data_IF_575996148874
#
_entry.id   IF_575996148874
#
_cell.length_a   1.000
_cell.length_b   1.000
_cell.length_c   1.000
_cell.angle_alpha   90.00
_cell.angle_beta   90.00
_cell.angle_gamma   90.00
#
_symmetry.space_group_name_H-M   'P 1'
#
loop_
_entity.id
_entity.type
_entity.pdbx_description
1 polymer ?
#
# COMPACT_ATOMS: atom_id res chain seq x y z
N UNK A 1 -1.16 4.59 30.66
CA UNK A 1 -1.40 4.05 29.52
C UNK A 1 -0.65 4.77 28.67
N UNK A 2 -0.06 4.53 27.47
CA UNK A 2 0.64 5.47 26.29
C UNK A 2 -0.18 5.91 25.41
N UNK A 3 -1.44 4.93 25.43
CA UNK A 3 -1.71 5.13 23.79
C UNK A 3 -3.66 4.97 25.08
N UNK A 4 -4.56 5.95 24.68
CA UNK A 4 -5.80 6.10 25.09
C UNK A 4 -7.03 5.03 24.28
N UNK A 5 -6.81 5.42 23.09
CA UNK A 5 -7.94 5.31 22.15
C UNK A 5 -7.33 3.97 20.94
N UNK A 6 -7.52 3.07 20.62
CA UNK A 6 -6.88 2.12 19.78
C UNK A 6 -8.32 1.71 19.36
N UNK A 7 -7.74 1.44 17.68
CA UNK A 7 -8.72 1.21 16.66
C UNK A 7 -8.34 -0.35 16.10
N UNK A 8 -8.83 -1.12 16.36
CA UNK A 8 -8.70 -2.52 15.17
C UNK A 8 -9.23 -2.94 14.44
N UNK A 9 -8.33 -2.44 13.55
CA UNK A 9 -9.01 -2.46 11.93
C UNK A 9 -8.64 -3.43 11.15
N UNK A 10 -10.10 -4.60 10.90
CA UNK A 10 -9.89 -5.84 10.26
C UNK A 10 -10.10 -5.89 8.65
N UNK A 11 -9.84 -7.00 8.02
CA UNK A 11 -10.50 -7.19 6.61
C UNK A 11 -11.33 -8.09 6.78
N UNK A 12 -12.16 -7.90 5.86
CA UNK A 12 -12.85 -9.33 5.23
C UNK A 12 -12.24 -10.24 4.55
N UNK A 13 -12.36 -11.65 4.75
CA UNK A 13 -11.50 -12.85 3.81
C UNK A 13 -12.22 -12.56 2.31
N UNK A 14 -11.10 -12.68 1.62
CA UNK A 14 -11.88 -12.84 0.43
C UNK A 14 -12.67 -14.31 0.13
N UNK A 15 -12.49 -15.51 0.62
CA UNK A 15 -13.61 -16.50 0.93
C UNK A 15 -15.04 -15.44 1.49
N UNK A 16 -14.98 -15.08 2.20
CA UNK A 16 -16.41 -13.92 2.88
C UNK A 16 -16.94 -13.62 1.84
N UNK A 17 -16.17 -12.88 1.25
CA UNK A 17 -16.60 -11.56 -0.04
C UNK A 17 -17.03 -12.73 -1.40
N UNK A 18 -16.32 -13.33 -1.78
CA UNK A 18 -16.70 -14.36 -2.48
C UNK A 18 -17.83 -15.17 -2.25
N UNK A 19 -17.43 -16.19 -1.12
CA UNK A 19 -18.28 -17.32 -1.51
C UNK A 19 -19.56 -17.36 -0.14
N UNK A 20 -19.74 -16.21 0.92
CA UNK A 20 -20.63 -16.11 1.92
C UNK A 20 -21.46 -14.91 1.55
N UNK A 21 -20.66 -13.34 0.86
CA UNK A 21 -21.73 -12.42 0.75
C UNK A 21 -21.93 -12.36 -0.89
N UNK A 22 -21.47 -12.84 -1.60
CA UNK A 22 -21.86 -12.80 -2.84
C UNK A 22 -23.17 -13.73 -3.36
N UNK A 23 -23.79 -13.58 -4.35
CA UNK A 23 -24.74 -14.71 -4.56
C UNK A 23 -24.33 -15.35 -5.44
N UNK A 24 -23.37 -15.69 -5.80
CA UNK A 24 -22.30 -16.12 -6.82
C UNK A 24 -22.62 -17.39 -7.03
N UNK A 25 -22.53 -17.62 -8.36
CA UNK A 25 -22.34 -19.09 -9.20
C UNK A 25 -21.35 -19.79 -9.33
N UNK A 26 -20.73 -19.09 -8.65
CA UNK A 26 -19.11 -19.53 -8.34
C UNK A 26 -19.49 -20.91 -7.39
N UNK A 27 -20.18 -21.59 -6.42
CA UNK A 27 -20.21 -22.94 -6.24
C UNK A 27 -20.47 -23.76 -7.47
N UNK A 28 -20.75 -23.11 -8.54
CA UNK A 28 -21.30 -24.04 -9.65
C UNK A 28 -19.88 -24.73 -10.57
N UNK A 29 -18.83 -24.46 -9.90
CA UNK A 29 -17.43 -24.65 -11.10
C UNK A 29 -16.85 -25.73 -10.75
N UNK A 30 -17.07 -27.07 -11.12
CA UNK A 30 -16.69 -28.01 -10.40
C UNK A 30 -15.47 -28.96 -11.34
N UNK A 31 -14.38 -28.08 -11.65
CA UNK A 31 -12.73 -28.66 -12.01
C UNK A 31 -12.08 -28.77 -10.71
N UNK A 32 -11.41 -29.52 -10.50
CA UNK A 32 -10.76 -29.91 -9.42
C UNK A 32 -9.80 -28.72 -8.98
N UNK A 33 -9.39 -28.04 -9.42
CA UNK A 33 -8.03 -26.92 -9.50
C UNK A 33 -9.08 -25.99 -8.53
N UNK A 34 -10.44 -25.66 -9.33
CA UNK A 34 -11.20 -24.77 -8.69
C UNK A 34 -11.48 -24.97 -7.44
N UNK A 35 -11.76 -26.43 -7.01
CA UNK A 35 -11.70 -26.88 -5.69
C UNK A 35 -10.56 -26.54 -5.08
N UNK A 36 -9.57 -26.90 -5.41
CA UNK A 36 -8.30 -26.89 -4.51
C UNK A 36 -7.96 -25.01 -4.14
N UNK A 37 -8.55 -24.40 -4.65
CA UNK A 37 -8.10 -22.99 -4.61
C UNK A 37 -9.43 -22.33 -3.28
N UNK A 38 -10.68 -22.94 -3.75
CA UNK A 38 -11.70 -23.07 -2.27
C UNK A 38 -11.02 -23.31 -1.32
N UNK A 39 -10.77 -24.23 -1.12
CA UNK A 39 -9.91 -24.71 0.17
C UNK A 39 -9.02 -23.98 0.28
N UNK A 40 -8.12 -23.22 -0.02
CA UNK A 40 -6.75 -22.48 -0.02
C UNK A 40 -7.60 -21.36 1.16
N UNK A 41 -8.74 -20.85 -0.28
CA UNK A 41 -9.31 -19.54 0.73
C UNK A 41 -10.21 -19.90 1.84
N UNK A 42 -10.85 -21.20 2.19
CA UNK A 42 -11.36 -21.70 3.50
C UNK A 42 -10.43 -21.38 4.54
N UNK A 43 -9.31 -22.01 4.31
CA UNK A 43 -8.52 -21.79 5.54
C UNK A 43 -7.38 -21.08 5.57
N UNK A 44 -7.35 -20.16 4.61
CA UNK A 44 -6.90 -18.76 5.06
C UNK A 44 -7.83 -17.36 5.98
N UNK A 45 -9.82 -18.29 5.39
CA UNK A 45 -10.62 -17.67 6.32
C UNK A 45 -10.46 -17.92 7.81
N UNK A 46 -11.10 -19.09 8.11
CA UNK A 46 -10.55 -19.89 9.53
C UNK A 46 -9.31 -18.89 10.11
N UNK A 47 -8.32 -18.86 9.85
CA UNK A 47 -6.79 -18.54 10.18
C UNK A 47 -6.66 -17.17 10.41
N UNK A 48 -7.62 -16.28 9.22
CA UNK A 48 -7.61 -14.85 9.84
C UNK A 48 -8.64 -14.50 10.67
N UNK A 49 -9.45 -14.90 11.25
CA UNK A 49 -10.80 -15.49 12.19
C UNK A 49 -10.16 -15.52 13.42
N UNK A 50 -9.61 -16.82 13.40
CA UNK A 50 -8.85 -17.32 14.90
C UNK A 50 -7.93 -15.91 15.50
N UNK A 51 -7.04 -15.71 14.27
CA UNK A 51 -5.70 -14.64 14.89
C UNK A 51 -6.70 -13.59 15.39
N UNK A 52 -7.92 -12.82 14.31
CA UNK A 52 -8.74 -11.90 14.89
C UNK A 52 -9.35 -12.21 16.40
N UNK A 53 -9.66 -12.90 16.65
CA UNK A 53 -10.77 -13.27 18.12
C UNK A 53 -9.52 -13.60 19.04
N UNK A 54 -8.28 -13.86 18.57
CA UNK A 54 -6.75 -13.97 19.37
C UNK A 54 -7.04 -12.66 19.98
N UNK A 55 -6.55 -11.57 18.93
CA UNK A 55 -6.25 -10.11 19.42
C UNK A 55 -7.24 -9.76 19.66
N UNK A 56 -8.56 -9.75 19.52
CA UNK A 56 -9.30 -9.03 20.31
C UNK A 56 -9.64 -9.41 21.50
N UNK A 57 -9.13 -10.73 22.08
CA UNK A 57 -9.29 -11.41 23.26
C UNK A 57 -7.89 -11.26 24.06
N UNK A 58 -6.68 -10.97 23.43
CA UNK A 58 -5.68 -10.10 23.84
C UNK A 58 -5.69 -8.72 25.12
N UNK A 59 -6.77 -8.33 23.59
CA UNK A 59 -6.33 -6.42 23.96
C UNK A 59 -7.63 -6.29 25.18
N UNK A 60 -8.42 -7.12 25.02
CA UNK A 60 -9.08 -7.93 26.18
C UNK A 60 -8.91 -7.81 27.98
N UNK A 61 -8.00 -8.96 27.57
CA UNK A 61 -7.50 -9.53 28.95
C UNK A 61 -6.17 -8.73 29.34
N UNK A 62 -6.02 -7.69 28.68
CA UNK A 62 -4.77 -6.62 29.45
C UNK A 62 -5.53 -5.44 29.81
N UNK A 63 -6.67 -5.06 29.67
CA UNK A 63 -7.44 -4.32 30.01
C UNK A 63 -7.69 -3.54 28.60
N UNK A 64 -7.25 -3.15 28.05
CA UNK A 64 -7.43 -2.21 26.97
C UNK A 64 -8.54 -1.77 26.19
N UNK A 65 -8.96 -1.19 26.21
CA UNK A 65 -10.35 -0.49 25.34
C UNK A 65 -9.71 0.11 24.08
N UNK A 66 -10.57 -0.60 23.31
CA UNK A 66 -10.52 -0.85 21.73
C UNK A 66 -12.10 -0.46 20.80
N UNK A 67 -12.30 0.01 19.80
CA UNK A 67 -12.94 -0.19 19.00
C UNK A 67 -12.92 -1.28 17.61
N UNK A 68 -13.65 -2.38 17.27
CA UNK A 68 -12.96 -2.82 15.99
C UNK A 68 -14.03 -2.24 14.65
N UNK A 69 -13.54 -2.70 14.18
CA UNK A 69 -14.32 -2.00 12.50
C UNK A 69 -13.52 -2.45 11.06
N UNK A 70 -14.25 -3.41 10.56
CA UNK A 70 -13.98 -3.74 8.85
C UNK A 70 -13.23 -3.01 7.95
N UNK A 71 -12.27 -3.00 7.76
CA UNK A 71 -11.98 -1.79 6.35
C UNK A 71 -13.29 -1.24 5.59
N UNK A 72 -12.65 -0.62 5.18
CA UNK A 72 -13.82 -0.08 3.80
C UNK A 72 -15.71 0.69 4.72
N UNK A 73 -16.02 0.28 6.02
CA UNK A 73 -16.50 1.14 6.97
C UNK A 73 -16.09 2.58 7.25
N UNK A 74 -16.84 3.21 6.86
CA UNK A 74 -16.41 4.91 7.44
C UNK A 74 -16.26 5.08 8.91
N UNK A 75 -15.32 5.77 9.50
CA UNK A 75 -15.13 5.75 10.43
C UNK A 75 -13.81 6.81 10.78
N UNK A 76 -13.98 7.94 11.62
CA UNK A 76 -13.14 9.07 12.02
C UNK A 76 -12.17 8.35 12.63
N UNK A 77 -10.99 7.96 11.87
CA UNK A 77 -10.03 8.10 12.44
C UNK A 77 -8.75 9.27 13.29
N UNK A 78 -9.13 9.97 13.47
CA UNK A 78 -8.92 11.35 14.37
C UNK A 78 -8.90 11.09 15.80
N UNK A 79 -9.56 9.95 15.81
CA UNK A 79 -10.34 9.64 17.23
C UNK A 79 -9.42 9.07 18.19
N UNK A 80 -8.32 8.01 17.18
CA UNK A 80 -7.06 6.93 17.62
C UNK A 80 -6.37 7.35 17.47
N UNK A 81 -5.26 6.99 18.49
CA UNK A 81 -3.89 6.91 18.92
C UNK A 81 -3.02 6.30 18.52
N UNK A 82 -3.42 5.00 18.55
CA UNK A 82 -3.33 3.39 18.24
C UNK A 82 -4.23 2.59 16.90
N UNK A 83 -3.80 2.47 15.84
CA UNK A 83 -4.59 1.62 14.97
C UNK A 83 -3.50 0.49 14.76
N UNK A 84 -4.66 -0.67 15.08
CA UNK A 84 -4.25 -2.22 15.32
C UNK A 84 -4.62 -2.80 13.92
N UNK A 85 -4.25 -2.99 12.67
CA UNK A 85 -4.38 -3.49 11.52
C UNK A 85 -4.69 -5.27 11.69
N UNK A 86 -5.37 -5.75 11.38
CA UNK A 86 -5.19 -7.18 11.66
C UNK A 86 -5.81 -8.18 9.98
N UNK A 87 -4.73 -8.39 9.66
CA UNK A 87 -5.30 -9.12 7.88
C UNK A 87 -4.06 -9.12 7.02
N UNK A 88 -3.50 -8.68 6.52
CA UNK A 88 -2.22 -8.36 5.47
C UNK A 88 -2.26 -7.09 5.22
N UNK A 89 -1.27 -6.69 4.26
CA UNK A 89 -0.59 -5.50 3.88
C UNK A 89 -1.97 -4.49 3.40
N UNK A 90 -2.76 -5.14 2.44
CA UNK A 90 -3.52 -4.10 2.12
C UNK A 90 -4.64 -3.76 3.13
N UNK A 91 -4.56 -4.20 4.46
CA UNK A 91 -5.46 -3.65 5.81
C UNK A 91 -4.05 -2.68 6.19
N UNK A 92 -2.97 -2.70 6.03
CA UNK A 92 -2.35 -1.89 7.32
C UNK A 92 -2.12 -0.26 5.78
N UNK A 93 -2.24 -0.95 4.54
CA UNK A 93 -2.23 0.56 3.53
C UNK A 93 -3.99 1.08 3.54
N UNK A 94 -4.91 0.83 3.74
CA UNK A 94 -6.31 1.61 3.71
C UNK A 94 -5.94 2.16 5.29
N UNK A 95 -5.06 1.56 6.53
CA UNK A 95 -4.79 2.56 7.53
C UNK A 95 -4.10 3.55 7.16
N UNK A 96 -2.87 3.50 6.88
CA UNK A 96 -1.91 4.36 6.22
C UNK A 96 -2.66 5.62 5.62
N UNK A 97 -3.64 5.64 4.29
CA UNK A 97 -4.57 6.58 3.97
C UNK A 97 -4.89 7.69 4.81
N UNK A 98 -5.68 7.15 5.75
CA UNK A 98 -6.31 7.80 6.98
C UNK A 98 -5.68 8.89 8.01
N UNK A 99 -4.11 7.63 8.28
CA UNK A 99 -3.47 8.63 9.71
C UNK A 99 -2.89 9.27 9.11
N UNK A 100 -2.32 10.31 9.88
CA UNK A 100 -1.67 11.45 10.37
C UNK A 100 -0.41 10.82 11.04
N UNK A 101 0.75 11.82 10.70
CA UNK A 101 1.99 11.47 11.54
C UNK A 101 2.13 11.45 13.02
N UNK A 102 0.86 11.61 13.69
CA UNK A 102 0.97 11.31 15.36
C UNK A 102 0.19 9.92 16.12
N UNK A 103 -0.35 9.60 15.01
CA UNK A 103 -0.65 8.09 14.83
C UNK A 103 0.00 7.41 14.65
N UNK A 104 -0.17 5.95 15.44
CA UNK A 104 0.70 4.72 15.25
C UNK A 104 0.20 3.89 14.50
N UNK A 105 0.34 3.47 13.54
CA UNK A 105 -0.19 1.96 13.14
C UNK A 105 0.91 1.05 12.91
N UNK A 106 0.54 -0.41 13.45
CA UNK A 106 0.43 -1.61 13.68
C UNK A 106 0.54 -3.02 12.94
N UNK A 107 0.64 -3.21 12.21
CA UNK A 107 0.05 -4.24 11.13
C UNK A 107 0.38 -6.19 12.05
N UNK A 108 -0.88 -6.62 11.91
CA UNK A 108 -0.60 -7.77 12.65
C UNK A 108 -1.04 -8.81 11.62
N UNK A 109 -0.46 -9.67 10.78
CA UNK A 109 -0.30 -10.90 10.09
C UNK A 109 -1.31 -11.52 10.40
N UNK A 110 -2.58 -11.42 10.02
CA UNK A 110 -3.93 -12.78 10.49
C UNK A 110 -3.43 -13.99 9.68
N UNK A 111 -2.98 -13.95 8.69
CA UNK A 111 -2.76 -15.64 8.19
C UNK A 111 -1.73 -15.94 7.74
N UNK A 112 -0.66 -15.86 8.77
CA UNK A 112 0.87 -15.67 7.73
C UNK A 112 1.48 -17.16 7.09
N UNK A 113 0.64 -18.22 7.11
CA UNK A 113 0.52 -19.31 6.28
C UNK A 113 0.17 -19.19 4.58
N UNK A 114 -0.66 -17.77 4.55
CA UNK A 114 -1.19 -17.57 3.45
C UNK A 114 -0.71 -15.74 2.64
N UNK A 115 -0.09 -15.21 3.56
CA UNK A 115 -0.01 -14.07 3.09
C UNK A 115 1.55 -13.60 3.97
N UNK A 116 2.47 -12.95 3.32
CA UNK A 116 3.54 -12.15 3.47
C UNK A 116 3.54 -11.47 4.58
N UNK A 117 3.14 -10.33 4.69
CA UNK A 117 2.73 -9.22 5.45
C UNK A 117 3.93 -8.47 5.37
N UNK A 118 4.73 -7.76 4.45
CA UNK A 118 5.66 -6.63 4.78
C UNK A 118 5.82 -5.83 5.61
N UNK A 119 4.44 -4.75 5.55
CA UNK A 119 4.08 -3.64 6.87
C UNK A 119 3.87 -4.18 8.24
N UNK A 120 3.50 -5.77 7.99
CA UNK A 120 2.96 -6.25 9.49
C UNK A 120 4.38 -6.58 10.31
N UNK A 121 4.53 -6.14 11.65
CA UNK A 121 5.25 -6.20 12.32
C UNK A 121 5.01 -7.50 13.21
N UNK A 122 4.05 -8.08 13.44
CA UNK A 122 3.52 -9.14 14.38
C UNK A 122 2.06 -10.05 13.47
N UNK A 123 2.63 -11.20 14.09
CA UNK A 123 1.59 -12.59 13.84
C UNK A 123 0.84 -12.58 14.89
N UNK A 124 0.03 -13.45 15.31
CA UNK A 124 -0.26 -13.92 16.64
C UNK A 124 0.60 -14.21 17.65
N UNK A 125 1.44 -14.93 17.06
CA UNK A 125 2.54 -15.27 17.95
C UNK A 125 3.34 -14.96 18.45
N UNK A 126 3.21 -13.79 18.31
CA UNK A 126 4.14 -12.51 18.93
C UNK A 126 3.53 -11.06 19.67
N UNK A 127 2.25 -11.53 18.70
CA UNK A 127 1.20 -9.99 19.51
C UNK A 127 1.43 -9.85 20.58
N UNK A 128 1.19 -11.10 21.32
CA UNK A 128 1.32 -10.66 23.16
C UNK A 128 2.22 -10.36 23.71
N UNK A 129 3.51 -10.56 23.18
CA UNK A 129 5.14 -9.75 23.72
C UNK A 129 4.69 -8.43 22.79
N UNK A 130 4.54 -7.82 21.46
CA UNK A 130 4.16 -6.94 20.99
C UNK A 130 3.61 -5.87 21.67
N UNK A 131 2.14 -6.72 22.38
CA UNK A 131 1.05 -5.91 22.35
C UNK A 131 1.85 -5.46 24.54
N UNK A 132 2.50 -5.63 24.98
CA UNK A 132 3.32 -5.96 26.20
C UNK A 132 4.13 -4.62 25.94
N UNK A 133 4.81 -4.90 25.29
CA UNK A 133 6.17 -3.55 24.34
C UNK A 133 5.21 -2.42 24.34
N UNK A 134 4.38 -2.40 23.54
CA UNK A 134 3.42 -1.37 23.34
C UNK A 134 3.25 -0.17 24.21
N UNK A 135 2.32 -0.85 25.54
CA UNK A 135 1.14 0.19 26.39
C UNK A 135 2.11 -0.24 27.89
N UNK A 136 3.21 -1.00 27.97
CA UNK A 136 3.63 -1.25 29.40
C UNK A 136 5.38 -0.88 29.60
N UNK A 137 5.75 -0.97 28.31
CA UNK A 137 7.26 -0.62 28.49
C UNK A 137 7.67 0.39 27.26
N UNK A 138 8.80 0.65 26.87
CA UNK A 138 9.36 1.55 26.33
C UNK A 138 9.68 0.65 24.60
N UNK A 139 8.65 1.33 23.57
CA UNK A 139 9.16 0.92 21.89
C UNK A 139 9.88 1.83 21.40
N UNK A 140 10.72 1.04 20.11
CA UNK A 140 10.97 2.69 19.37
C UNK A 140 9.92 2.28 17.90
N UNK A 141 10.30 4.07 17.64
CA UNK A 141 9.12 4.16 16.91
C UNK A 141 10.48 3.96 15.57
N UNK A 142 10.10 3.80 14.18
CA UNK A 142 9.72 3.98 12.96
C UNK A 142 9.03 4.15 12.28
N UNK A 143 9.15 4.95 10.66
CA UNK A 143 8.41 5.65 9.83
C UNK A 143 8.77 5.21 8.60
N UNK A 144 7.35 4.91 8.04
CA UNK A 144 7.17 4.70 6.65
C UNK A 144 6.92 5.66 5.56
N UNK A 145 7.79 6.39 4.95
CA UNK A 145 7.67 7.42 4.12
C UNK A 145 6.38 7.37 3.04
N UNK A 146 6.16 8.48 2.74
CA UNK A 146 4.95 8.13 1.77
C UNK A 146 5.34 9.01 0.31
N UNK A 147 5.25 8.58 -0.89
CA UNK A 147 5.04 9.48 -1.93
C UNK A 147 3.87 10.45 -1.94
N UNK A 148 3.91 11.65 -2.16
CA UNK A 148 2.84 12.59 -3.06
C UNK A 148 2.82 12.65 -4.74
N UNK A 149 1.68 12.78 -4.66
CA UNK A 149 0.75 13.07 -5.90
C UNK A 149 0.39 14.43 -6.02
N UNK A 150 0.85 15.27 -6.80
CA UNK A 150 0.95 16.99 -6.97
C UNK A 150 -0.16 17.19 -8.07
N UNK A 151 -1.10 17.11 -8.30
CA UNK A 151 -1.73 17.66 -9.53
C UNK A 151 -1.88 19.31 -9.68
N UNK A 152 -0.80 19.52 -10.31
CA UNK A 152 -0.35 21.10 -10.71
C UNK A 152 -1.74 22.04 -11.36
N UNK A 153 -2.97 21.28 -11.95
CA UNK A 153 -3.86 22.03 -12.75
C UNK A 153 -4.49 22.63 -11.58
N UNK A 154 -5.47 21.44 -10.28
CA UNK A 154 -6.22 21.42 -9.55
C UNK A 154 -5.85 21.79 -7.84
N UNK A 155 -4.34 21.75 -7.65
CA UNK A 155 -3.75 21.78 -6.51
C UNK A 155 -3.96 20.25 -5.41
N UNK A 156 -5.17 19.46 -6.42
CA UNK A 156 -5.22 18.10 -5.59
C UNK A 156 -4.42 17.11 -5.25
N UNK A 157 -3.96 16.53 -3.71
CA UNK A 157 -3.11 15.70 -3.63
C UNK A 157 -3.17 14.89 -3.08
N UNK A 158 -2.56 13.23 -3.21
CA UNK A 158 -2.73 12.10 -2.61
C UNK A 158 -0.93 11.76 -1.88
N UNK A 159 -1.37 10.86 -1.12
CA UNK A 159 -0.27 10.05 -0.63
C UNK A 159 -0.37 8.71 -0.90
N UNK A 160 0.81 8.23 -1.06
CA UNK A 160 0.46 6.72 -1.70
C UNK A 160 1.83 6.13 -0.85
N UNK A 161 1.73 4.61 0.13
CA UNK A 161 2.67 4.25 0.87
C UNK A 161 3.65 3.49 0.06
N UNK A 162 2.97 2.52 -0.76
CA UNK A 162 3.64 1.85 -1.19
C UNK A 162 4.32 2.28 -2.76
N UNK A 163 3.48 1.96 -4.04
CA UNK A 163 3.60 2.70 -5.30
C UNK A 163 2.35 2.97 -5.92
N UNK A 164 2.92 4.09 -7.21
CA UNK A 164 1.85 4.24 -8.06
C UNK A 164 2.00 3.97 -9.44
N UNK A 165 1.29 3.79 -10.27
CA UNK A 165 1.45 3.10 -11.86
C UNK A 165 0.66 4.48 -12.45
N UNK A 166 1.38 5.49 -13.80
CA UNK A 166 1.31 6.45 -14.47
C UNK A 166 1.04 5.52 -15.69
N UNK A 167 -0.02 5.16 -16.22
CA UNK A 167 -0.29 4.24 -17.72
C UNK A 167 -1.48 5.06 -18.27
N UNK A 168 -1.65 5.09 -19.51
CA UNK A 168 -2.30 4.11 -20.28
C UNK A 168 -3.80 3.53 -19.41
N UNK A 169 -4.74 3.47 -19.70
CA UNK A 169 -5.98 3.81 -18.86
C UNK A 169 -6.36 1.57 -19.45
N UNK A 170 -6.25 2.38 -20.75
CA UNK A 170 -6.34 0.30 -21.56
C UNK A 170 -4.94 -0.44 -21.59
N UNK A 171 -4.39 -1.57 -20.91
CA UNK A 171 -2.65 -1.68 -20.41
C UNK A 171 -2.56 -2.32 -22.47
N UNK A 172 -3.52 -2.58 -23.52
CA UNK A 172 -3.18 -2.73 -24.50
C UNK A 172 -2.47 -1.44 -25.44
N UNK A 173 -2.38 -0.49 -24.69
CA UNK A 173 -2.08 1.02 -25.58
C UNK A 173 -0.76 1.24 -24.78
N UNK A 174 -0.27 1.97 -25.91
CA UNK A 174 1.00 2.81 -25.54
C UNK A 174 0.83 4.12 -24.67
N UNK A 175 1.55 4.21 -23.40
CA UNK A 175 1.45 5.17 -22.86
C UNK A 175 3.01 6.47 -22.99
N UNK A 176 2.73 7.49 -23.10
CA UNK A 176 3.54 8.90 -23.47
C UNK A 176 3.10 9.61 -22.62
N UNK A 177 4.51 10.36 -22.65
CA UNK A 177 4.47 11.37 -21.64
C UNK A 177 5.87 12.00 -21.60
N UNK A 178 5.82 13.38 -21.05
CA UNK A 178 7.17 13.71 -20.71
C UNK A 178 7.47 14.15 -19.37
N UNK A 179 8.98 13.17 -19.09
CA UNK A 179 9.62 12.90 -17.85
C UNK A 179 10.55 14.18 -17.59
N UNK A 180 10.54 14.95 -16.21
CA UNK A 180 11.44 15.91 -15.79
C UNK A 180 11.92 15.45 -14.51
N UNK A 181 13.26 15.25 -14.08
CA UNK A 181 13.67 15.11 -13.08
C UNK A 181 15.48 15.66 -12.98
N UNK A 182 15.73 17.03 -12.27
CA UNK A 182 16.31 17.80 -12.36
C UNK A 182 15.69 18.98 -13.45
N UNK A 183 17.25 18.94 -14.33
CA UNK A 183 17.20 19.83 -15.41
C UNK A 183 16.96 18.89 -16.73
N UNK A 184 17.00 17.17 -16.63
CA UNK A 184 16.31 16.69 -17.55
C UNK A 184 15.32 16.04 -17.85
N UNK A 185 14.57 16.35 -19.11
CA UNK A 185 13.60 16.51 -19.52
C UNK A 185 13.67 15.71 -20.75
N UNK A 186 12.86 14.20 -20.99
CA UNK A 186 12.95 13.66 -22.20
C UNK A 186 10.91 13.17 -22.51
N UNK A 187 10.62 13.06 -23.73
CA UNK A 187 9.63 12.40 -23.67
C UNK A 187 9.92 10.81 -23.53
N UNK A 188 9.09 10.00 -22.87
CA UNK A 188 8.88 8.10 -22.99
C UNK A 188 7.63 8.01 -23.58
N UNK A 189 7.77 6.92 -23.84
CA UNK A 189 6.77 5.92 -24.93
C UNK A 189 6.80 4.67 -23.91
N UNK A 190 6.06 3.93 -23.40
CA UNK A 190 6.40 2.66 -22.48
C UNK A 190 4.72 2.34 -22.60
N UNK A 191 4.73 1.11 -21.59
CA UNK A 191 3.34 0.22 -20.86
C UNK A 191 3.13 1.39 -19.78
N UNK A 192 3.74 2.83 -19.42
CA UNK A 192 3.60 3.13 -17.87
C UNK A 192 4.99 3.25 -17.29
N UNK A 193 4.95 3.88 -16.18
CA UNK A 193 5.99 4.29 -14.94
C UNK A 193 5.84 3.90 -13.73
N UNK A 194 6.40 3.01 -13.06
CA UNK A 194 6.51 3.43 -11.79
C UNK A 194 7.01 3.71 -11.02
N UNK A 195 6.40 4.50 -9.70
CA UNK A 195 7.18 5.39 -8.67
C UNK A 195 6.94 4.64 -7.52
N UNK A 196 7.98 4.29 -6.52
CA UNK A 196 7.66 3.39 -5.35
C UNK A 196 8.70 4.22 -3.78
N UNK A 197 7.34 4.03 -3.25
CA UNK A 197 8.52 4.10 -1.79
C UNK A 197 9.94 3.17 -1.50
N UNK A 198 10.61 3.77 -0.91
CA UNK A 198 11.63 2.32 -0.32
C UNK A 198 10.33 1.56 0.03
N UNK A 199 9.12 1.47 1.51
CA UNK A 199 8.57 0.49 2.06
C UNK A 199 8.21 -0.34 0.70
N UNK A 200 7.51 0.14 -0.59
CA UNK A 200 7.19 -0.38 -1.51
C UNK A 200 8.06 -0.89 -2.47
N UNK A 201 9.28 -0.64 -2.23
CA UNK A 201 10.31 -1.43 -2.92
C UNK A 201 10.60 -3.07 -3.24
N UNK A 202 9.61 -3.73 -2.35
CA UNK A 202 9.50 -5.32 -2.41
C UNK A 202 8.20 -5.42 -3.38
N UNK A 203 7.41 -4.48 -3.67
CA UNK A 203 6.07 -4.84 -4.35
C UNK A 203 6.35 -4.95 -5.99
N UNK A 204 5.24 -3.78 -6.90
CA UNK A 204 5.15 -4.13 -7.80
C UNK A 204 6.69 -3.87 -9.08
N UNK A 205 7.47 -2.51 -8.05
CA UNK A 205 8.62 -2.45 -8.67
C UNK A 205 9.54 -3.13 -8.35
N UNK A 206 9.44 -4.27 -7.83
CA UNK A 206 10.57 -5.39 -7.48
C UNK A 206 10.18 -6.56 -8.82
N UNK A 207 9.29 -7.00 -9.07
CA UNK A 207 8.82 -7.47 -10.45
C UNK A 207 8.93 -6.84 -11.39
N UNK A 208 9.00 -5.16 -11.43
CA UNK A 208 9.46 -4.84 -12.69
C UNK A 208 10.74 -4.97 -13.07
N UNK A 209 11.43 -5.40 -12.10
CA UNK A 209 13.64 -5.35 -11.95
C UNK A 209 14.24 -4.06 -11.56
N UNK A 210 13.00 -3.60 -10.19
CA UNK A 210 13.73 -2.26 -9.51
C UNK A 210 14.16 -3.15 -8.19
N UNK A 211 15.01 -1.90 -7.67
CA UNK A 211 15.93 -1.90 -6.24
C UNK A 211 15.38 -2.40 -5.07
N UNK A 212 15.55 -3.48 -4.30
CA UNK A 212 14.89 -3.75 -2.87
C UNK A 212 15.90 -2.35 -2.24
N UNK A 213 15.35 -2.02 -1.15
CA UNK A 213 15.36 -0.68 -0.42
C UNK A 213 15.07 -1.00 0.81
N UNK A 214 15.99 -0.33 2.08
CA UNK A 214 15.13 -0.32 3.19
C UNK A 214 14.12 0.55 3.44
N UNK A 215 13.17 0.31 3.81
CA UNK A 215 12.19 0.36 4.00
C UNK A 215 11.57 1.23 4.86
N UNK A 216 12.43 2.01 5.87
CA UNK A 216 12.67 3.01 6.44
C UNK A 216 13.62 4.01 5.85
N UNK A 217 13.87 3.63 4.86
CA UNK A 217 14.83 5.26 4.05
C UNK A 217 13.70 6.43 3.78
N UNK A 218 14.09 7.33 3.93
CA UNK A 218 13.31 8.87 3.07
C UNK A 218 13.77 8.82 1.80
N UNK A 219 13.65 7.98 0.87
CA UNK A 219 13.90 7.92 -0.53
C UNK A 219 12.74 7.41 -1.48
N UNK A 220 12.60 7.60 -2.81
CA UNK A 220 11.63 6.97 -3.24
C UNK A 220 12.89 6.45 -4.91
N UNK A 221 11.84 5.47 -5.59
CA UNK A 221 12.81 5.30 -6.89
C UNK A 221 11.78 5.38 -8.00
N UNK A 222 12.22 4.87 -9.10
CA UNK A 222 11.21 4.70 -10.38
C UNK A 222 11.91 4.52 -11.66
N UNK A 223 10.89 3.37 -12.37
CA UNK A 223 11.58 2.52 -13.41
C UNK A 223 10.17 2.58 -14.50
N UNK A 224 10.89 2.97 -15.62
CA UNK A 224 9.53 2.88 -17.06
C UNK A 224 9.47 1.41 -17.12
N UNK A 225 8.18 0.90 -17.46
CA UNK A 225 8.44 -0.06 -17.87
C UNK A 225 7.90 -0.76 -19.44
N UNK A 226 8.95 -1.39 -19.91
CA UNK A 226 9.16 -1.98 -20.92
C UNK A 226 9.30 -0.71 -22.15
N UNK A 227 10.58 0.28 -22.03
CA UNK A 227 10.67 1.46 -22.41
C UNK A 227 10.53 1.40 -24.10
N UNK A 228 9.94 1.82 -24.86
CA UNK A 228 10.22 1.98 -26.28
C UNK A 228 11.31 2.54 -26.65
N UNK A 229 12.30 1.78 -27.13
CA UNK A 229 13.87 2.74 -27.78
C UNK A 229 13.33 3.36 -28.83
N UNK A 230 13.09 2.81 -30.06
CA UNK A 230 12.64 3.27 -31.20
C UNK A 230 14.05 3.68 -32.05
N UNK A 231 14.21 4.53 -32.12
CA UNK A 231 15.09 5.25 -32.86
C UNK A 231 15.88 6.35 -31.78
N UNK A 232 15.18 6.30 -30.50
CA UNK A 232 16.44 7.17 -29.82
C UNK A 232 16.56 6.24 -28.95
N UNK A 233 18.02 5.87 -28.76
CA UNK A 233 18.59 5.06 -28.04
C UNK A 233 19.20 5.69 -27.00
N UNK A 234 19.24 7.09 -26.81
CA UNK A 234 20.47 7.61 -25.70
C UNK A 234 19.15 8.12 -24.29
N UNK A 235 17.88 7.85 -24.11
CA UNK A 235 17.46 7.53 -22.83
C UNK A 235 18.17 8.01 -21.42
N UNK A 236 18.65 9.05 -20.69
CA UNK A 236 18.67 9.23 -19.58
C UNK A 236 17.83 8.46 -17.82
N UNK A 237 16.90 9.19 -18.42
CA UNK A 237 16.00 8.65 -17.22
C UNK A 237 15.07 7.37 -17.25
N UNK A 238 16.09 6.58 -17.45
CA UNK A 238 15.64 4.81 -17.50
C UNK A 238 15.61 4.00 -16.08
N UNK A 239 15.69 4.93 -14.58
CA UNK A 239 15.25 4.49 -13.94
C UNK A 239 16.06 4.79 -13.03
N UNK A 240 16.05 4.89 -11.40
CA UNK A 240 16.54 5.32 -10.67
C UNK A 240 16.15 5.90 -9.13
N UNK A 241 16.67 5.83 -8.27
CA UNK A 241 16.76 6.23 -6.56
C UNK A 241 16.63 7.44 -6.70
N UNK A 242 15.71 8.35 -6.29
CA UNK A 242 15.67 9.62 -5.41
C UNK A 242 15.58 9.59 -4.23
N UNK A 243 16.37 11.03 -3.73
CA UNK A 243 16.66 11.79 -2.55
C UNK A 243 15.21 12.28 -2.08
N UNK A 244 15.02 12.56 -1.05
CA UNK A 244 14.04 13.41 -0.39
C UNK A 244 13.71 15.13 -1.24
N UNK A 245 15.18 15.73 -1.40
CA UNK A 245 15.55 16.77 -2.29
C UNK A 245 14.67 16.90 -3.62
N UNK A 246 14.44 15.97 -4.37
CA UNK A 246 14.18 15.24 -5.65
C UNK A 246 12.55 15.33 -5.73
N UNK A 247 12.10 15.82 -6.90
CA UNK A 247 10.68 15.35 -6.94
C UNK A 247 10.87 14.82 -8.79
N UNK A 248 10.13 14.11 -9.19
CA UNK A 248 9.59 13.74 -10.74
C UNK A 248 8.27 14.69 -11.19
N UNK A 249 8.39 15.27 -12.41
CA UNK A 249 7.28 15.83 -12.79
C UNK A 249 7.48 14.82 -14.10
N UNK A 250 5.97 14.35 -14.35
CA UNK A 250 5.33 13.88 -14.84
C UNK A 250 4.14 14.78 -15.90
N UNK A 251 4.35 15.41 -17.35
CA UNK A 251 3.62 15.79 -18.33
C UNK A 251 2.88 14.51 -19.34
N UNK A 252 1.23 14.65 -19.30
CA UNK A 252 0.65 13.47 -20.02
C UNK A 252 0.45 13.60 -21.75
N UNK A 253 1.06 13.14 -22.11
CA UNK A 253 0.31 13.08 -23.46
C UNK A 253 -0.59 11.94 -24.07
N UNK A 254 -0.97 11.71 -23.55
CA UNK A 254 -2.13 10.33 -23.40
C UNK A 254 -3.62 10.90 -23.36
N UNK A 255 -4.61 10.09 -24.13
CA UNK A 255 -5.79 10.82 -24.64
C UNK A 255 -6.75 10.55 -23.33
N UNK A 256 -6.21 9.27 -22.60
CA UNK A 256 -6.89 8.24 -21.62
C UNK A 256 -6.21 8.20 -20.34
N UNK A 257 -5.44 8.99 -19.63
CA UNK A 257 -4.09 8.32 -18.75
C UNK A 257 -4.74 8.47 -17.55
N UNK A 258 -3.98 7.13 -17.03
CA UNK A 258 -4.28 7.01 -15.57
C UNK A 258 -3.72 6.96 -14.71
N UNK A 259 -3.69 7.46 -13.39
CA UNK A 259 -2.40 6.91 -12.34
C UNK A 259 -3.01 6.47 -11.03
N UNK A 260 -2.57 5.41 -10.72
CA UNK A 260 -3.05 4.23 -9.93
C UNK A 260 -2.17 4.52 -8.58
N UNK A 261 -2.87 4.17 -7.05
CA UNK A 261 -2.04 4.35 -6.27
C UNK A 261 -2.07 3.12 -4.83
N UNK A 262 -1.23 2.62 -4.99
CA UNK A 262 -1.38 1.83 -3.47
C UNK A 262 -2.26 0.94 -3.59
N UNK A 263 -2.37 0.36 -5.12
CA UNK A 263 -2.87 -0.38 -6.18
C UNK A 263 -4.07 -0.16 -6.74
N UNK A 264 -5.03 -1.15 -7.53
CA UNK A 264 -6.20 -0.51 -8.19
C UNK A 264 -6.96 0.03 -7.87
N UNK A 265 -7.34 0.36 -6.46
CA UNK A 265 -8.69 0.35 -6.07
C UNK A 265 -8.82 1.70 -6.15
N UNK A 266 -7.90 2.92 -6.01
CA UNK A 266 -7.40 4.12 -5.94
C UNK A 266 -7.05 4.57 -7.49
N UNK A 267 -7.93 5.36 -8.05
CA UNK A 267 -7.03 5.89 -9.23
C UNK A 267 -7.77 7.26 -9.86
N UNK A 268 -6.75 8.04 -10.67
CA UNK A 268 -7.19 9.54 -10.81
C UNK A 268 -6.97 9.72 -12.52
N UNK A 269 -7.95 10.52 -13.15
CA UNK A 269 -7.95 10.52 -14.81
C UNK A 269 -6.15 11.27 -14.72
N UNK A 270 -5.58 11.26 -15.73
CA UNK A 270 -4.29 11.83 -15.94
C UNK A 270 -4.04 11.86 -17.55
N UNK A 271 -4.82 12.38 -17.95
CA UNK A 271 -5.21 12.45 -19.71
C UNK A 271 -4.50 13.67 -19.97
N UNK A 272 -4.45 13.92 -21.78
CA UNK A 272 -3.55 14.69 -22.40
C UNK A 272 -3.75 16.64 -21.87
N UNK A 273 -2.00 16.97 -21.46
CA UNK A 273 -1.81 17.76 -20.88
C UNK A 273 -1.62 17.74 -19.39
N UNK A 274 -1.98 16.77 -18.44
CA UNK A 274 -2.15 16.99 -17.34
C UNK A 274 -0.59 16.99 -16.50
N UNK A 275 -0.29 17.66 -15.62
CA UNK A 275 1.07 17.65 -15.05
C UNK A 275 0.79 17.26 -14.01
N UNK A 276 1.83 16.27 -13.20
CA UNK A 276 1.57 15.53 -11.69
C UNK A 276 3.26 15.79 -11.55
N UNK A 277 2.91 16.54 -9.77
CA UNK A 277 4.73 16.08 -9.37
C UNK A 277 4.45 14.85 -8.61
N UNK A 278 5.46 14.32 -8.71
CA UNK A 278 5.63 13.47 -7.22
C UNK A 278 7.15 13.68 -6.43
N UNK A 279 6.55 13.26 -5.26
CA UNK A 279 7.51 13.72 -4.02
C UNK A 279 7.78 13.13 -3.07
N UNK A 280 9.09 13.24 -2.00
CA UNK A 280 8.04 12.65 -0.85
C UNK A 280 6.98 13.15 -0.02
N UNK A 281 5.93 13.14 0.54
CA UNK A 281 5.63 13.15 1.40
C UNK A 281 5.93 13.75 2.61
N UNK A 282 6.08 15.00 3.29
CA UNK A 282 6.14 15.17 4.89
C UNK A 282 5.37 14.79 5.74
N UNK A 283 4.05 14.01 5.34
CA UNK A 283 3.83 13.07 6.24
C UNK A 283 3.71 11.50 6.53
N UNK A 284 4.84 11.38 7.29
CA UNK A 284 5.27 9.42 7.04
C UNK A 284 4.12 9.02 7.70
N UNK A 285 3.89 7.93 7.48
CA UNK A 285 3.43 6.56 8.83
C UNK A 285 4.28 6.04 9.65
N UNK A 286 3.77 6.57 11.61
CA UNK A 286 4.69 6.16 12.15
C UNK A 286 4.16 4.85 12.43
N UNK A 287 5.17 3.81 12.56
CA UNK A 287 5.38 2.32 13.38
C UNK A 287 5.95 1.90 14.54
N UNK A 288 6.06 0.75 14.74
CA UNK A 288 6.59 0.10 15.78
C UNK A 288 8.09 -0.66 14.73
N UNK A 289 9.61 -0.60 15.87
CA UNK A 289 10.32 -1.51 15.46
C UNK A 289 10.56 -2.67 15.97
N UNK A 290 10.48 -3.77 15.98
CA UNK A 290 10.44 -4.64 16.96
C UNK A 290 12.45 -4.97 17.02
#
# INVERSE_FOLDING_TARGET
MRFKNVLLLYKRSAYRIYFLESSSSLHKRKNITVRKEIKRFEKAHHEHYDSLKSVSKLLFTHGIRFTECYRGRKINYKKYDLIITVGGDGTFLEASRHVNSDQVVVGVNSAPNHSVGRFCVATIDNFEELLKKIFFTKVKFAYFHRIRLLFKETGEHFDALNDILICHSNPAMLSRYHIKIRDVMEEQRSSGIWISTAAGSSGAIKSAGGKLLDQYKKVMQYLPRELYLGKNKAYKLKGGVLTSRQSIIITSLMRKGMVFFDGAHHKHSFDYGGVLRVSISPNPVKTIKL
#
